data_IF_644743946438
#
_entry.id   IF_644743946438
#
_cell.length_a   1.000
_cell.length_b   1.000
_cell.length_c   1.000
_cell.angle_alpha   90.00
_cell.angle_beta   90.00
_cell.angle_gamma   90.00
#
_symmetry.space_group_name_H-M   'P 1'
#
loop_
_entity.id
_entity.type
_entity.pdbx_description
1 polymer ?
#
# COMPACT_ATOMS: atom_id res chain seq x y z
N UNK A 1 -17.75 -12.67 -7.32
CA UNK A 1 -18.55 -12.00 -7.35
C UNK A 1 -18.82 -11.12 -8.38
N UNK A 2 -20.26 -10.88 -8.93
CA UNK A 2 -20.77 -9.83 -10.29
C UNK A 2 -20.16 -8.70 -9.72
N UNK A 3 -19.26 -7.68 -10.52
CA UNK A 3 -18.83 -6.22 -10.50
C UNK A 3 -19.99 -5.92 -10.74
N UNK A 4 -20.36 -4.69 -9.73
CA UNK A 4 -21.44 -3.77 -9.27
C UNK A 4 -20.91 -2.30 -10.07
N UNK A 5 -21.81 -1.94 -10.62
CA UNK A 5 -21.47 -0.46 -11.65
C UNK A 5 -21.42 0.18 -10.54
N UNK A 6 -20.92 1.26 -10.77
CA UNK A 6 -21.08 2.76 -9.78
C UNK A 6 -22.77 3.16 -8.82
N UNK A 7 -23.24 3.56 -10.13
CA UNK A 7 -24.38 3.54 -10.36
C UNK A 7 -25.16 2.76 -10.11
N UNK A 8 -25.29 1.03 -9.82
CA UNK A 8 -26.10 0.41 -9.22
C UNK A 8 -25.62 0.15 -7.64
N UNK A 9 -24.21 0.30 -7.48
CA UNK A 9 -23.99 0.17 -5.81
C UNK A 9 -24.38 1.94 -5.31
N UNK A 10 -24.23 2.69 -5.57
CA UNK A 10 -24.76 3.98 -5.21
C UNK A 10 -26.66 3.82 -4.83
N UNK A 11 -27.49 3.03 -5.72
CA UNK A 11 -28.70 2.87 -5.90
C UNK A 11 -29.14 1.89 -4.88
N UNK A 12 -28.14 0.25 -4.54
CA UNK A 12 -28.43 -0.12 -3.36
C UNK A 12 -28.01 0.79 -1.98
N UNK A 13 -27.03 1.51 -2.11
CA UNK A 13 -26.49 1.81 -0.45
C UNK A 13 -27.49 3.00 -0.22
N UNK A 14 -28.11 3.83 -1.44
CA UNK A 14 -29.68 4.57 -0.70
C UNK A 14 -30.62 3.70 -0.34
N UNK A 15 -30.78 2.73 -1.02
CA UNK A 15 -32.47 1.84 -0.75
C UNK A 15 -31.73 1.32 0.56
N UNK A 16 -30.44 0.51 0.68
CA UNK A 16 -30.21 -0.03 1.92
C UNK A 16 -30.41 0.95 3.64
N UNK A 17 -29.96 2.43 3.14
CA UNK A 17 -29.94 3.31 4.52
C UNK A 17 -31.26 4.10 4.23
N UNK A 18 -32.32 3.74 3.32
CA UNK A 18 -33.56 4.11 3.61
C UNK A 18 -33.58 5.83 3.24
N UNK A 19 -34.28 5.98 2.20
CA UNK A 19 -34.17 7.68 0.81
C UNK A 19 -34.30 8.87 2.08
N UNK A 20 -33.03 9.58 1.80
CA UNK A 20 -33.12 10.62 2.44
C UNK A 20 -32.32 10.96 3.98
N UNK A 21 -31.60 10.29 4.60
CA UNK A 21 -30.69 10.03 5.39
C UNK A 21 -29.39 10.02 5.24
N UNK A 22 -29.29 11.38 4.52
CA UNK A 22 -27.60 11.94 4.32
C UNK A 22 -26.53 11.77 5.40
N UNK A 23 -26.95 11.87 6.86
CA UNK A 23 -26.10 11.29 7.66
C UNK A 23 -25.78 9.52 7.27
N UNK A 24 -26.65 9.07 7.24
CA UNK A 24 -25.99 7.30 7.25
C UNK A 24 -25.79 7.02 6.03
N UNK A 25 -26.07 7.88 4.79
CA UNK A 25 -24.98 7.48 3.74
C UNK A 25 -23.59 7.90 4.33
N UNK A 26 -23.44 9.32 4.63
CA UNK A 26 -22.02 9.73 4.76
C UNK A 26 -21.13 8.51 6.10
N UNK A 27 -22.07 8.62 6.90
CA UNK A 27 -21.08 7.55 8.17
C UNK A 27 -21.26 5.73 7.13
N UNK A 28 -21.80 5.86 6.43
CA UNK A 28 -20.89 4.35 5.55
C UNK A 28 -19.96 4.53 4.69
N UNK A 29 -19.78 5.85 4.53
CA UNK A 29 -18.94 5.81 3.22
C UNK A 29 -17.73 6.18 3.97
N UNK A 30 -17.76 6.94 5.35
CA UNK A 30 -16.76 7.53 5.97
C UNK A 30 -16.29 6.20 6.36
N UNK A 31 -17.06 5.05 6.79
CA UNK A 31 -16.78 3.78 7.44
C UNK A 31 -15.33 2.89 6.29
N UNK A 32 -15.76 3.40 5.55
CA UNK A 32 -15.08 2.32 4.22
C UNK A 32 -13.97 3.08 3.73
N UNK A 33 -13.67 4.62 3.91
CA UNK A 33 -12.73 5.09 3.60
C UNK A 33 -11.55 5.02 5.28
N UNK A 34 -12.47 4.85 6.18
CA UNK A 34 -11.29 4.39 7.36
C UNK A 34 -11.02 3.14 7.31
N UNK A 35 -11.70 2.05 6.92
CA UNK A 35 -11.16 0.42 6.85
C UNK A 35 -9.64 0.82 5.09
N UNK A 36 -10.36 1.60 4.68
CA UNK A 36 -9.13 1.53 3.14
C UNK A 36 -7.62 2.49 3.84
N UNK A 37 -8.10 3.39 4.94
CA UNK A 37 -6.96 4.41 5.55
C UNK A 37 -6.17 3.49 6.55
N UNK A 38 -6.83 2.74 7.25
CA UNK A 38 -5.79 1.31 8.47
C UNK A 38 -4.91 0.69 7.49
N UNK A 39 -5.89 0.27 6.51
CA UNK A 39 -4.74 -0.93 6.19
C UNK A 39 -3.72 -0.38 4.89
N UNK A 40 -4.37 0.80 4.60
CA UNK A 40 -2.99 1.94 3.90
C UNK A 40 -1.76 2.01 5.15
N UNK A 41 -1.82 2.50 6.43
CA UNK A 41 -1.41 2.52 7.65
C UNK A 41 -0.67 1.46 8.26
N UNK A 42 -0.87 -0.14 7.79
CA UNK A 42 -0.38 -1.17 8.28
C UNK A 42 0.71 -1.12 6.97
N UNK A 43 0.73 -0.90 5.59
CA UNK A 43 1.10 -1.22 4.54
C UNK A 43 2.33 -0.57 4.82
N UNK A 44 2.57 1.04 5.18
CA UNK A 44 3.30 1.91 5.27
C UNK A 44 4.19 1.23 6.72
N UNK A 45 3.29 0.58 7.61
CA UNK A 45 4.28 -0.18 8.63
C UNK A 45 5.09 -0.82 8.22
N UNK A 46 4.85 -1.84 7.16
CA UNK A 46 5.20 -2.80 6.42
C UNK A 46 6.44 -2.19 5.59
N UNK A 47 6.42 -1.10 4.56
CA UNK A 47 7.68 -0.73 3.86
C UNK A 47 8.67 -0.13 4.62
N UNK A 48 8.50 0.72 6.42
CA UNK A 48 9.05 1.03 7.41
C UNK A 48 9.95 -0.37 7.96
N UNK A 49 9.28 -1.55 8.05
CA UNK A 49 10.38 -2.40 8.55
C UNK A 49 11.19 -3.25 7.73
N UNK A 50 10.61 -2.75 6.52
CA UNK A 50 11.62 -3.66 5.17
C UNK A 50 12.91 -2.81 4.60
N UNK A 51 12.79 -1.19 5.25
CA UNK A 51 13.72 -0.19 4.97
C UNK A 51 14.25 -0.26 6.22
N UNK A 52 13.92 -0.51 7.54
CA UNK A 52 14.96 -0.32 8.64
C UNK A 52 15.75 -1.74 8.64
N UNK A 53 15.03 -2.65 8.93
CA UNK A 53 15.53 -3.84 8.15
C UNK A 53 16.75 -4.00 7.61
N UNK A 54 16.58 -3.51 6.70
CA UNK A 54 17.58 -3.62 5.24
C UNK A 54 18.36 -2.22 5.82
N UNK A 55 18.34 -1.21 6.31
CA UNK A 55 19.79 -0.34 6.87
C UNK A 55 20.28 -1.01 8.17
N UNK A 56 20.31 -2.35 8.77
CA UNK A 56 20.71 -2.96 9.63
C UNK A 56 21.39 -4.09 9.05
N UNK A 57 20.96 -4.52 8.05
CA UNK A 57 21.69 -6.12 7.64
C UNK A 57 22.29 -6.08 6.11
N UNK A 58 21.44 -4.45 5.18
CA UNK A 58 22.11 -3.87 3.90
C UNK A 58 23.29 -4.26 3.77
N UNK A 59 24.23 -4.05 4.56
CA UNK A 59 25.64 -4.05 4.56
C UNK A 59 26.62 -5.48 3.97
N UNK A 60 25.83 -5.95 5.11
CA UNK A 60 26.27 -7.57 4.79
C UNK A 60 25.78 -8.23 3.54
N UNK A 61 25.02 -7.67 3.11
CA UNK A 61 24.23 -8.80 2.19
C UNK A 61 24.70 -8.06 0.79
N UNK A 62 25.02 -6.52 0.79
CA UNK A 62 25.67 -5.61 -0.54
C UNK A 62 27.05 -6.14 -0.27
N UNK A 63 28.10 -6.85 0.72
CA UNK A 63 29.22 -7.41 0.69
C UNK A 63 29.50 -8.96 0.13
N UNK A 64 28.37 -9.60 -0.38
CA UNK A 64 28.40 -10.89 -0.57
C UNK A 64 28.84 -11.42 -1.98
N UNK A 65 28.34 -10.33 -2.89
CA UNK A 65 27.83 -10.32 -4.41
C UNK A 65 27.61 -9.24 -4.82
N UNK A 66 28.06 -9.09 -6.60
CA UNK A 66 27.13 -7.62 -7.16
C UNK A 66 25.90 -7.70 -7.29
N UNK A 67 25.33 -9.06 -7.64
CA UNK A 67 23.97 -9.20 -7.85
C UNK A 67 23.09 -9.03 -6.54
N UNK A 68 23.38 -9.35 -5.38
CA UNK A 68 23.01 -9.56 -4.16
C UNK A 68 22.63 -7.89 -4.01
N UNK A 69 23.90 -6.84 -4.13
CA UNK A 69 23.78 -5.22 -3.94
C UNK A 69 22.77 -5.02 -4.78
N UNK A 70 22.66 -5.58 -5.90
CA UNK A 70 21.51 -5.04 -7.23
C UNK A 70 20.62 -5.22 -6.41
N UNK A 71 19.86 -6.26 -6.23
CA UNK A 71 19.08 -6.83 -6.10
C UNK A 71 18.70 -5.98 -4.53
N UNK A 72 19.20 -6.14 -3.56
CA UNK A 72 18.75 -5.20 -2.69
C UNK A 72 18.65 -3.99 -2.37
N UNK A 73 19.21 -3.15 -3.26
CA UNK A 73 19.01 -1.36 -3.82
C UNK A 73 17.88 -1.62 -4.32
N UNK A 74 17.31 -2.51 -5.35
CA UNK A 74 16.30 -2.34 -6.22
C UNK A 74 15.12 -2.98 -5.71
N UNK A 75 15.16 -3.60 -4.93
CA UNK A 75 14.16 -4.40 -4.10
C UNK A 75 13.75 -3.24 -2.87
N UNK A 76 14.95 -2.39 -2.03
CA UNK A 76 14.61 -1.36 -1.37
C UNK A 76 13.79 0.66 -2.26
N UNK A 77 14.09 -0.01 -3.60
CA UNK A 77 13.79 1.54 -4.13
C UNK A 77 12.35 1.43 -4.55
N UNK A 78 12.34 0.08 -4.46
CA UNK A 78 10.70 -0.31 -5.52
C UNK A 78 9.65 -0.38 -4.11
N UNK A 79 10.52 -0.62 -2.69
CA UNK A 79 9.55 -0.67 -1.42
C UNK A 79 9.51 0.76 -0.87
N UNK A 80 10.03 1.74 -1.17
CA UNK A 80 10.12 2.89 -0.82
C UNK A 80 8.91 3.84 -1.93
N UNK A 81 8.95 3.23 -3.24
CA UNK A 81 7.92 4.19 -4.28
C UNK A 81 6.54 3.21 -4.17
N UNK A 82 6.44 2.50 -3.42
CA UNK A 82 5.03 1.99 -2.90
C UNK A 82 4.89 2.43 -2.13
N UNK A 83 5.70 3.36 -0.80
CA UNK A 83 5.04 3.53 0.08
C UNK A 83 4.81 5.18 -0.33
N UNK A 84 5.60 5.72 -0.76
CA UNK A 84 5.20 7.18 -1.55
C UNK A 84 4.10 7.18 -2.28
N UNK A 85 3.55 5.97 -3.20
CA UNK A 85 2.49 5.82 -3.74
C UNK A 85 0.74 5.91 -2.80
N UNK A 86 1.34 4.90 -1.45
CA UNK A 86 0.42 5.39 -0.49
C UNK A 86 -0.04 6.46 -0.07
N UNK A 87 1.10 6.86 0.22
CA UNK A 87 1.42 8.47 1.41
C UNK A 87 0.78 9.51 0.02
N UNK A 88 0.84 9.52 -1.18
CA UNK A 88 0.22 10.65 -1.77
C UNK A 88 -0.99 10.12 -2.40
N UNK A 89 -1.38 8.81 -2.92
CA UNK A 89 -2.43 8.19 -3.43
C UNK A 89 -3.96 8.33 -2.19
N UNK A 90 -3.47 7.64 -1.53
CA UNK A 90 -4.25 6.85 0.03
C UNK A 90 -4.32 7.98 0.79
N UNK A 91 -3.32 8.38 1.37
CA UNK A 91 -2.92 9.03 2.70
C UNK A 91 -3.57 10.61 2.53
N UNK A 92 -3.16 11.03 1.56
CA UNK A 92 -3.46 12.24 0.86
C UNK A 92 -5.17 12.93 1.13
N UNK A 93 -5.63 13.11 2.38
CA UNK A 93 -7.56 13.52 2.56
C UNK A 93 -7.74 14.83 1.87
N UNK A 94 -8.63 14.63 1.06
CA UNK A 94 -9.95 15.31 1.06
C UNK A 94 -11.13 14.92 1.63
N UNK A 95 -11.61 16.01 2.38
CA UNK A 95 -12.17 15.62 3.07
C UNK A 95 -14.33 15.23 2.49
N UNK A 96 -14.83 14.27 2.68
CA UNK A 96 -15.56 13.60 2.30
C UNK A 96 -17.08 14.60 2.19
N UNK A 97 -17.12 15.47 3.13
CA UNK A 97 -17.67 16.84 2.94
C UNK A 97 -17.64 17.90 1.93
N UNK A 98 -16.33 18.00 1.11
CA UNK A 98 -15.80 18.64 0.23
C UNK A 98 -16.00 17.76 -1.18
N UNK A 99 -16.74 17.11 -1.53
CA UNK A 99 -16.78 16.40 -2.42
C UNK A 99 -18.12 17.40 -3.09
N UNK A 100 -17.86 17.28 -4.59
CA UNK A 100 -19.16 18.36 -4.87
C UNK A 100 -20.38 17.47 -5.07
N UNK A 101 -21.53 18.10 -5.52
CA UNK A 101 -22.45 16.82 -5.44
C UNK A 101 -24.06 17.94 -5.31
N UNK A 102 -24.92 17.94 -6.18
CA UNK A 102 -26.34 19.26 -5.40
C UNK A 102 -27.32 18.27 -5.02
N UNK A 103 -27.78 17.05 -5.15
CA UNK A 103 -28.37 15.97 -4.15
C UNK A 103 -27.22 15.01 -4.29
N UNK A 104 -27.57 14.44 -3.12
CA UNK A 104 -26.68 13.02 -2.27
C UNK A 104 -26.79 12.00 -3.19
N UNK A 105 -27.44 11.38 -4.24
CA UNK A 105 -27.01 10.47 -5.72
C UNK A 105 -25.55 11.06 -6.24
N UNK A 106 -25.66 12.09 -6.57
CA UNK A 106 -24.21 13.09 -7.40
C UNK A 106 -23.23 13.31 -6.38
N UNK A 107 -23.31 13.40 -4.88
CA UNK A 107 -22.52 13.60 -4.34
C UNK A 107 -22.15 11.92 -4.19
N UNK A 108 -22.62 11.12 -3.39
CA UNK A 108 -22.48 9.55 -3.44
C UNK A 108 -21.63 8.84 -4.73
N UNK A 109 -22.00 9.17 -5.88
CA UNK A 109 -21.67 8.47 -7.10
C UNK A 109 -19.77 9.25 -7.23
N UNK A 110 -19.87 11.04 -7.13
CA UNK A 110 -18.45 11.33 -6.84
C UNK A 110 -17.48 10.48 -5.75
N UNK A 111 -18.22 10.61 -4.66
CA UNK A 111 -17.37 9.97 -3.58
C UNK A 111 -16.96 8.75 -3.83
N UNK A 112 -17.81 7.69 -4.54
CA UNK A 112 -17.62 6.26 -4.52
C UNK A 112 -16.49 6.18 -5.90
N UNK A 113 -16.32 7.04 -6.65
CA UNK A 113 -15.58 7.75 -7.95
C UNK A 113 -13.86 7.44 -7.18
N UNK A 114 -14.08 8.59 -6.14
CA UNK A 114 -12.83 8.88 -5.47
C UNK A 114 -12.29 7.66 -4.38
N UNK A 115 -12.99 6.83 -3.64
CA UNK A 115 -12.67 5.84 -2.73
C UNK A 115 -12.36 4.99 -3.73
N UNK A 116 -12.84 4.27 -5.30
CA UNK A 116 -12.01 3.68 -5.99
C UNK A 116 -10.75 3.89 -6.84
N UNK A 117 -10.82 5.29 -6.82
CA UNK A 117 -9.40 5.73 -7.44
C UNK A 117 -8.40 5.01 -6.14
N UNK A 118 -8.79 5.39 -4.88
CA UNK A 118 -7.71 5.53 -3.82
C UNK A 118 -7.56 4.07 -3.84
N UNK A 119 -8.31 2.92 -3.75
CA UNK A 119 -8.42 1.51 -3.80
C UNK A 119 -7.33 1.00 -5.04
N UNK A 120 -7.65 1.43 -6.24
CA UNK A 120 -6.80 1.59 -7.22
C UNK A 120 -5.57 1.56 -7.23
N UNK A 121 -4.71 2.68 -6.50
CA UNK A 121 -3.58 3.09 -5.90
C UNK A 121 -3.32 2.15 -4.76
N UNK A 122 -3.84 1.66 -3.85
CA UNK A 122 -3.49 1.08 -2.70
C UNK A 122 -3.32 -0.64 -3.92
N UNK A 123 -4.06 -1.24 -4.43
CA UNK A 123 -3.71 -2.06 -5.25
C UNK A 123 -2.15 -2.37 -5.64
N UNK A 124 -2.21 -0.76 -6.60
CA UNK A 124 -0.49 -0.81 -7.31
C UNK A 124 0.62 -0.80 -6.18
N UNK A 125 0.24 -0.16 -5.14
CA UNK A 125 1.18 0.13 -3.90
C UNK A 125 1.42 -1.22 -3.43
N UNK A 126 0.57 -2.12 -3.28
CA UNK A 126 0.63 -3.70 -3.06
C UNK A 126 1.62 -4.34 -3.97
N UNK A 127 1.07 -4.26 -4.88
CA UNK A 127 2.07 -5.03 -6.59
C UNK A 127 3.30 -4.51 -6.27
N UNK A 128 3.67 -3.25 -6.56
CA UNK A 128 5.14 -3.03 -5.82
C UNK A 128 5.86 -3.48 -4.40
N UNK A 129 5.45 -3.20 -3.58
CA UNK A 129 5.38 -3.92 -2.18
C UNK A 129 6.12 -5.22 -2.53
N UNK A 130 5.18 -5.94 -2.99
CA UNK A 130 5.66 -7.65 -3.15
C UNK A 130 7.02 -7.84 -4.19
N UNK A 131 6.94 -6.99 -5.09
CA UNK A 131 8.08 -7.27 -6.25
C UNK A 131 8.55 -6.79 -5.41
N UNK A 132 9.17 -5.77 -4.82
CA UNK A 132 10.70 -5.33 -3.88
C UNK A 132 10.58 -5.96 -2.79
N UNK A 133 9.85 -6.72 -2.32
CA UNK A 133 9.89 -7.68 -0.97
C UNK A 133 10.56 -9.32 -1.77
N UNK A 134 10.17 -9.68 -2.52
CA UNK A 134 10.57 -10.57 -3.66
C UNK A 134 12.21 -10.20 -3.92
N UNK A 135 12.95 -9.09 -4.07
CA UNK A 135 14.22 -8.37 -4.51
C UNK A 135 14.85 -8.87 -3.35
N UNK A 136 14.57 -8.49 -1.96
CA UNK A 136 14.76 -7.91 -0.57
C UNK A 136 15.43 -9.62 -0.57
N UNK A 137 14.12 -10.52 -0.37
CA UNK A 137 14.26 -11.86 -0.19
C UNK A 137 15.24 -12.98 -0.58
N UNK A 138 15.22 -12.54 -2.24
CA UNK A 138 16.42 -13.06 -2.73
C UNK A 138 17.67 -12.60 -2.84
N UNK A 139 18.29 -11.44 -2.35
CA UNK A 139 19.19 -10.83 -2.33
C UNK A 139 19.91 -11.27 -0.22
N UNK A 140 18.58 -11.93 0.48
CA UNK A 140 19.02 -11.94 1.35
C UNK A 140 19.82 -14.01 1.21
N UNK A 141 18.69 -14.67 0.43
CA UNK A 141 18.70 -16.03 0.04
C UNK A 141 20.03 -16.03 -0.39
N UNK A 142 20.90 -15.11 -1.56
CA UNK A 142 21.84 -15.21 -2.09
C UNK A 142 22.96 -15.26 -0.43
N UNK A 143 22.75 -14.40 0.23
CA UNK A 143 23.68 -13.72 1.11
C UNK A 143 23.83 -15.40 1.87
N UNK A 144 23.16 -16.09 2.63
CA UNK A 144 22.90 -17.10 3.28
C UNK A 144 23.40 -18.57 2.36
N UNK A 145 22.90 -18.33 0.94
CA UNK A 145 23.89 -19.74 0.49
C UNK A 145 25.52 -19.80 -0.31
N UNK A 146 26.04 -18.02 0.24
CA UNK A 146 27.11 -17.76 0.00
C UNK A 146 27.46 -17.10 1.50
N UNK A 147 27.98 -17.47 2.39
CA UNK A 147 27.93 -17.21 4.09
C UNK A 147 29.59 -16.80 3.43
N UNK A 148 30.12 -15.66 3.18
CA UNK A 148 31.76 -15.04 3.50
C UNK A 148 31.99 -15.50 4.45
N UNK A 149 32.80 -16.54 4.37
CA UNK A 149 33.55 -17.03 5.65
C UNK A 149 33.83 -16.43 6.39
N UNK A 150 33.34 -16.63 8.01
CA UNK A 150 33.91 -15.74 8.84
C UNK A 150 35.73 -15.80 8.92
N UNK A 151 36.39 -14.37 8.87
CA UNK A 151 37.97 -14.91 8.74
C UNK A 151 38.55 -15.81 9.89
N UNK A 152 38.81 -17.01 9.22
CA UNK A 152 39.77 -17.82 10.05
C UNK A 152 40.56 -17.68 10.91
N UNK A 153 39.87 -17.28 12.54
CA UNK A 153 40.65 -16.98 13.29
C UNK A 153 41.68 -18.18 13.27
N UNK A 154 42.95 -17.83 12.25
CA UNK A 154 44.44 -18.48 12.26
C UNK A 154 45.45 -17.93 11.34
N UNK A 155 46.46 -17.25 13.01
CA UNK A 155 47.52 -17.15 12.74
C UNK A 155 48.00 -15.25 12.90
N UNK A 156 48.30 -15.22 14.60
CA UNK A 156 49.37 -15.20 15.47
C UNK A 156 49.13 -15.36 16.58
#
# INVERSE_FOLDING_TARGET
>A
MKRVTREEEADRLIEFVGAGSWDAVHSVLERQFAVLHNRAQVLIGLCGIVITTTGFSGRLIAGTSRAAQWLIIAGVAIVLFSATLIVWGVQHIRWLTQQPGDDVRRWLLVALAYRDRKTTIYRVAIAFLLVGLSFYVIAIAMMLLHPTAAPSSGGR
#
